data_IF_864330488286
#
_entry.id   IF_864330488286
#
_cell.length_a   1.000
_cell.length_b   1.000
_cell.length_c   1.000
_cell.angle_alpha   90.00
_cell.angle_beta   90.00
_cell.angle_gamma   90.00
#
_symmetry.space_group_name_H-M   'P 1'
#
loop_
_entity.id
_entity.type
_entity.pdbx_description
1 polymer ?
#
# COMPACT_ATOMS: atom_id res chain seq x y z
N UNK A 1 -0.14 37.48 20.66
CA UNK A 1 -0.40 36.07 19.97
C UNK A 1 -1.57 36.25 19.29
N UNK A 2 -1.39 35.98 17.56
CA UNK A 2 -2.12 35.57 16.97
C UNK A 2 -3.84 34.77 17.51
N UNK A 3 -4.84 35.47 17.02
CA UNK A 3 -5.99 34.78 17.28
C UNK A 3 -6.56 34.06 16.08
N UNK A 4 -7.51 32.97 16.08
CA UNK A 4 -8.04 32.37 15.59
C UNK A 4 -8.47 33.22 13.61
N UNK A 5 -9.21 34.57 14.20
CA UNK A 5 -10.10 35.22 13.53
C UNK A 5 -9.00 35.51 12.67
N UNK A 6 -7.55 35.94 13.39
CA UNK A 6 -6.63 37.02 12.73
C UNK A 6 -5.74 35.89 11.75
N UNK A 7 -5.66 34.66 11.83
CA UNK A 7 -5.40 33.44 11.28
C UNK A 7 -5.84 33.08 10.09
N UNK A 8 -7.60 32.72 10.32
CA UNK A 8 -8.16 32.67 9.06
C UNK A 8 -8.54 34.21 8.33
N UNK A 9 -8.16 35.18 8.53
CA UNK A 9 -8.38 36.59 7.81
C UNK A 9 -6.78 36.38 7.14
N UNK A 10 -5.66 36.30 7.55
CA UNK A 10 -4.71 35.87 6.73
C UNK A 10 -4.06 35.04 5.34
N UNK A 11 -5.39 34.14 5.76
CA UNK A 11 -5.78 33.15 4.90
C UNK A 11 -6.33 33.63 3.90
N UNK A 12 -7.64 33.87 4.02
CA UNK A 12 -8.89 34.41 3.36
C UNK A 12 -8.26 35.53 2.19
N UNK A 13 -7.09 36.74 2.88
CA UNK A 13 -6.27 37.70 2.13
C UNK A 13 -5.52 36.68 0.75
N UNK A 14 -4.69 35.83 1.60
CA UNK A 14 -3.79 34.63 0.72
C UNK A 14 -4.42 34.65 -0.56
N UNK A 15 -5.91 33.64 -0.39
CA UNK A 15 -6.50 33.17 -1.35
C UNK A 15 -7.34 33.73 -1.70
N UNK A 16 -7.54 35.03 -1.65
CA UNK A 16 -8.63 35.77 -2.42
C UNK A 16 -7.66 36.53 -3.26
N UNK A 17 -6.66 37.57 -2.88
CA UNK A 17 -6.16 38.58 -3.62
C UNK A 17 -6.46 39.67 -2.96
N UNK A 18 -7.67 39.83 -2.07
CA UNK A 18 -8.37 41.52 -1.54
C UNK A 18 -9.08 41.22 -0.33
N UNK A 19 -9.16 42.81 -0.01
CA UNK A 19 -9.90 42.52 1.38
C UNK A 19 -11.40 42.46 1.12
N UNK A 20 -11.86 42.95 0.40
CA UNK A 20 -13.15 42.65 0.10
C UNK A 20 -14.03 41.36 -0.53
N UNK A 21 -13.37 40.61 -0.72
CA UNK A 21 -13.58 39.25 -1.51
C UNK A 21 -13.12 38.41 -0.10
N UNK A 22 -11.88 38.71 1.05
CA UNK A 22 -12.04 38.18 1.97
C UNK A 22 -13.06 38.31 3.26
N UNK A 23 -13.40 39.33 3.19
CA UNK A 23 -14.46 39.68 4.06
C UNK A 23 -15.69 38.71 3.76
N UNK A 24 -16.20 39.19 2.56
CA UNK A 24 -17.31 38.33 2.11
C UNK A 24 -17.41 36.78 2.13
N UNK A 25 -15.89 36.05 2.17
CA UNK A 25 -15.71 34.92 2.61
C UNK A 25 -15.64 34.37 4.22
N UNK A 26 -15.45 35.75 4.81
CA UNK A 26 -15.49 35.58 6.38
C UNK A 26 -17.04 35.69 6.63
N UNK A 27 -17.53 36.52 6.35
CA UNK A 27 -19.17 36.77 6.62
C UNK A 27 -18.95 37.85 6.97
N UNK A 28 -18.26 38.92 7.12
CA UNK A 28 -17.46 40.20 7.41
C UNK A 28 -17.87 41.51 7.11
N UNK A 29 -17.62 42.62 7.58
CA UNK A 29 -17.74 43.71 6.43
C UNK A 29 -16.87 44.19 6.48
N UNK A 30 -16.53 44.91 5.25
CA UNK A 30 -15.37 45.26 4.50
C UNK A 30 -14.34 46.43 5.39
N UNK A 31 -15.05 47.21 5.94
CA UNK A 31 -14.57 48.13 7.43
C UNK A 31 -13.55 46.92 8.52
N UNK A 32 -14.28 46.30 9.06
CA UNK A 32 -13.98 45.16 9.91
C UNK A 32 -12.54 44.80 9.33
N UNK A 33 -12.56 43.92 8.18
CA UNK A 33 -11.44 43.15 7.68
C UNK A 33 -10.41 44.27 7.63
N UNK A 34 -10.70 45.30 7.04
CA UNK A 34 -9.24 46.56 7.10
C UNK A 34 -9.08 47.13 8.36
N UNK A 35 -9.70 47.38 9.22
CA UNK A 35 -9.16 47.68 10.68
C UNK A 35 -8.65 46.53 11.19
N UNK A 36 -8.69 45.06 10.82
CA UNK A 36 -8.05 44.05 11.55
C UNK A 36 -6.40 43.74 10.99
N UNK A 37 -7.21 44.08 9.41
CA UNK A 37 -5.52 43.90 9.12
C UNK A 37 -4.74 45.02 8.87
N UNK A 38 -4.86 46.58 9.72
CA UNK A 38 -4.08 47.63 9.97
C UNK A 38 -3.87 47.37 11.28
N UNK A 39 -4.61 46.89 12.21
CA UNK A 39 -4.10 46.10 13.61
C UNK A 39 -2.91 45.10 13.74
N UNK A 40 -2.94 44.57 13.05
CA UNK A 40 -1.99 43.46 12.36
C UNK A 40 -0.68 44.07 11.95
N UNK A 41 -0.69 44.87 10.93
CA UNK A 41 0.29 46.10 10.16
C UNK A 41 1.07 46.31 11.80
N UNK A 42 0.43 47.21 12.63
CA UNK A 42 0.47 47.78 14.04
C UNK A 42 1.42 47.02 14.65
N UNK A 43 0.95 46.17 15.02
CA UNK A 43 1.44 44.75 15.78
C UNK A 43 2.56 44.31 15.60
N UNK A 44 3.08 43.97 13.99
CA UNK A 44 4.24 43.35 13.86
C UNK A 44 5.09 45.02 13.38
N UNK A 45 4.65 46.00 13.37
CA UNK A 45 5.38 46.92 13.09
C UNK A 45 6.18 46.91 11.74
N UNK A 46 5.03 46.52 10.87
CA UNK A 46 5.34 46.11 9.23
C UNK A 46 4.13 46.51 8.53
N UNK A 47 4.71 46.66 7.36
CA UNK A 47 3.68 46.40 6.02
C UNK A 47 3.52 45.05 5.53
N UNK A 48 2.21 45.04 5.83
CA UNK A 48 1.89 43.12 5.60
C UNK A 48 1.13 43.30 4.11
N UNK A 49 0.42 44.45 3.70
CA UNK A 49 -0.24 44.72 2.60
C UNK A 49 0.43 45.96 1.45
N UNK A 50 0.53 45.75 0.25
CA UNK A 50 0.83 47.05 -0.51
C UNK A 50 -0.55 47.18 -0.98
N UNK A 51 -1.00 48.84 -0.77
CA UNK A 51 -2.49 49.50 -0.82
C UNK A 51 -2.24 49.95 -2.30
N UNK A 52 -0.90 50.20 -2.74
CA UNK A 52 -0.55 51.17 -3.77
C UNK A 52 -0.74 50.57 -5.62
N UNK A 53 -1.26 49.49 -5.25
CA UNK A 53 -1.63 48.89 -7.19
C UNK A 53 -3.05 48.89 -7.00
N UNK A 54 -3.91 48.53 -8.12
CA UNK A 54 -5.13 48.86 -8.32
C UNK A 54 -5.42 47.16 -7.71
N UNK A 55 -4.67 46.16 -7.48
CA UNK A 55 -5.09 44.93 -6.23
C UNK A 55 -3.78 45.13 -5.50
N UNK A 56 -5.04 44.71 -4.02
CA UNK A 56 -3.98 44.32 -2.95
C UNK A 56 -2.70 43.35 -3.05
N UNK A 57 -1.12 43.61 -3.07
CA UNK A 57 -1.09 42.79 -2.46
C UNK A 57 -0.17 42.54 -1.33
N UNK A 58 0.46 41.15 -1.03
CA UNK A 58 1.12 40.98 0.25
C UNK A 58 2.62 41.65 -0.05
N UNK A 59 3.00 42.14 0.84
CA UNK A 59 4.53 42.55 0.86
C UNK A 59 5.15 40.95 1.17
N UNK A 60 6.64 41.13 1.37
CA UNK A 60 7.01 39.83 1.60
C UNK A 60 7.14 39.25 2.98
N UNK A 61 6.98 40.31 4.47
CA UNK A 61 6.47 40.06 5.41
C UNK A 61 5.02 39.68 5.29
N UNK A 62 3.98 40.02 4.66
CA UNK A 62 3.01 39.45 4.73
C UNK A 62 2.78 38.06 3.89
N UNK A 63 3.66 37.93 3.04
CA UNK A 63 2.96 36.35 2.38
C UNK A 63 3.98 35.71 3.61
N UNK A 64 5.21 35.70 4.34
CA UNK A 64 5.48 35.14 5.03
C UNK A 64 4.45 34.48 6.00
N UNK A 65 3.89 35.92 6.72
CA UNK A 65 2.99 35.76 7.90
C UNK A 65 1.97 35.11 7.29
N UNK A 66 0.95 35.16 5.99
CA UNK A 66 -0.03 34.45 5.48
C UNK A 66 -0.03 32.90 5.59
N UNK A 67 1.62 32.70 5.22
CA UNK A 67 1.93 31.10 4.56
C UNK A 67 2.00 30.19 6.32
N UNK A 68 2.52 31.30 7.23
CA UNK A 68 2.52 30.73 8.60
C UNK A 68 1.20 30.69 9.30
N UNK A 69 0.50 31.34 9.19
CA UNK A 69 -0.92 31.34 9.61
C UNK A 69 -1.81 30.17 9.02
N UNK A 70 -1.77 29.89 7.79
CA UNK A 70 -2.02 29.05 6.99
C UNK A 70 -1.60 27.23 7.24
N UNK A 71 -0.37 27.64 7.48
CA UNK A 71 0.78 26.21 8.50
C UNK A 71 -0.15 25.94 9.78
N UNK A 72 -0.58 26.66 10.77
CA UNK A 72 -0.74 26.82 11.91
C UNK A 72 -2.19 26.69 11.97
N UNK A 73 -3.28 27.00 11.33
CA UNK A 73 -4.51 26.78 10.90
C UNK A 73 -4.98 24.97 10.82
N UNK A 74 -4.29 24.34 9.44
CA UNK A 74 -3.72 22.93 9.52
C UNK A 74 -3.36 22.55 10.68
N UNK A 75 -2.10 22.94 11.57
CA UNK A 75 -2.04 21.98 12.48
C UNK A 75 -2.78 22.12 13.66
N UNK A 76 -3.92 23.00 13.68
CA UNK A 76 -4.64 23.03 14.78
C UNK A 76 -5.62 22.21 14.62
N UNK A 77 -6.15 22.14 12.99
CA UNK A 77 -7.30 21.15 12.26
C UNK A 77 -6.80 20.14 12.16
N UNK A 78 -5.32 19.75 12.35
CA UNK A 78 -4.77 18.26 12.74
C UNK A 78 -5.10 17.76 14.04
N UNK A 79 -4.60 18.59 15.14
CA UNK A 79 -4.40 18.30 16.32
C UNK A 79 -5.90 17.81 16.89
N UNK A 80 -7.03 18.70 16.52
CA UNK A 80 -8.62 18.29 16.67
C UNK A 80 -9.20 16.91 16.20
N UNK A 81 -8.87 16.48 15.14
CA UNK A 81 -8.83 15.23 14.44
C UNK A 81 -8.60 14.59 15.59
N UNK A 82 -6.97 14.51 15.77
CA UNK A 82 -6.45 13.18 16.69
C UNK A 82 -7.26 13.14 18.09
N UNK A 83 -7.10 14.56 18.62
CA UNK A 83 -8.03 13.89 19.56
C UNK A 83 -9.57 13.53 19.04
N UNK A 84 -10.20 13.89 18.48
CA UNK A 84 -11.57 13.31 18.06
C UNK A 84 -11.41 11.64 17.62
N UNK A 85 -10.01 11.00 17.24
CA UNK A 85 -9.46 9.93 16.51
C UNK A 85 -9.50 9.06 17.53
N UNK A 86 -8.68 9.32 18.70
CA UNK A 86 -8.35 8.88 20.26
C UNK A 86 -9.03 8.87 20.56
N UNK A 87 -10.01 9.39 20.73
CA UNK A 87 -11.61 9.65 21.44
C UNK A 87 -12.31 8.43 21.14
N UNK A 88 -12.74 8.21 19.70
CA UNK A 88 -13.50 7.31 18.88
C UNK A 88 -12.84 5.70 19.25
N UNK A 89 -11.29 5.87 19.61
CA UNK A 89 -10.76 4.44 19.36
C UNK A 89 -10.19 4.21 17.86
N UNK A 90 -9.94 5.20 17.61
CA UNK A 90 -9.03 4.94 15.91
C UNK A 90 -7.51 5.29 16.08
N UNK A 91 -6.73 4.62 15.64
CA UNK A 91 -5.74 4.55 15.36
C UNK A 91 -4.82 6.06 14.35
N UNK A 92 -4.09 6.17 15.07
CA UNK A 92 -3.27 7.40 14.04
C UNK A 92 -2.72 6.98 12.68
N UNK A 93 -2.40 5.63 12.42
CA UNK A 93 -2.19 5.26 11.48
C UNK A 93 -2.43 3.71 11.37
N UNK A 94 -2.51 2.97 10.36
CA UNK A 94 -2.40 1.70 10.09
C UNK A 94 -1.53 1.23 8.56
N UNK A 95 -0.11 -0.15 9.21
CA UNK A 95 0.53 -0.11 8.08
C UNK A 95 0.08 -1.55 7.60
N UNK A 96 -0.20 -1.73 6.43
CA UNK A 96 -0.75 -3.02 5.89
C UNK A 96 0.66 -3.53 5.13
N UNK A 97 0.93 -4.99 5.10
CA UNK A 97 1.95 -5.37 4.32
C UNK A 97 1.12 -6.34 3.65
N UNK A 98 0.97 -6.57 2.48
CA UNK A 98 1.08 -7.77 1.54
C UNK A 98 1.75 -8.57 1.01
N UNK A 99 1.74 -10.06 1.51
CA UNK A 99 2.93 -10.91 0.60
C UNK A 99 2.49 -10.21 -1.57
N UNK A 100 3.66 -10.21 -1.85
CA UNK A 100 4.02 -9.83 -3.41
C UNK A 100 2.74 -11.11 -4.17
N UNK A 101 2.76 -12.39 -3.52
CA UNK A 101 1.40 -13.19 -4.32
C UNK A 101 0.20 -12.91 -4.54
N UNK A 102 -0.14 -11.98 -3.57
CA UNK A 102 -1.14 -11.52 -3.77
C UNK A 102 -1.22 -10.33 -4.81
N UNK A 103 -2.72 -9.94 -5.38
CA UNK A 103 -2.64 -8.82 -6.37
C UNK A 103 -3.07 -7.48 -5.74
N UNK A 104 -2.56 -6.76 -5.43
CA UNK A 104 -2.87 -5.32 -4.61
C UNK A 104 -4.55 -4.75 -5.39
N UNK A 105 -4.31 -5.19 -6.64
CA UNK A 105 -5.65 -4.85 -7.33
C UNK A 105 -7.10 -5.08 -6.97
N UNK A 106 -6.94 -6.32 -6.12
CA UNK A 106 -7.94 -7.34 -5.16
C UNK A 106 -8.46 -6.31 -4.11
N UNK A 107 -7.42 -5.56 -3.70
CA UNK A 107 -7.60 -5.17 -2.18
C UNK A 107 -8.44 -3.70 -2.35
N UNK A 108 -8.48 -3.44 -3.66
CA UNK A 108 -8.86 -1.58 -4.04
C UNK A 108 -10.38 -1.60 -3.79
N UNK A 109 -10.90 -2.44 -3.98
CA UNK A 109 -12.40 -2.00 -3.08
C UNK A 109 -12.65 -2.25 -1.48
N UNK A 110 -11.65 -2.72 -0.65
CA UNK A 110 -11.24 -2.69 1.04
C UNK A 110 -10.96 -1.27 1.03
N UNK A 111 -9.46 -0.94 0.62
CA UNK A 111 -9.21 0.50 0.45
C UNK A 111 -10.50 1.29 0.17
N UNK A 112 -10.95 1.27 -0.70
CA UNK A 112 -12.07 2.54 -1.42
C UNK A 112 -13.32 2.33 -0.47
N UNK A 113 -13.47 0.97 0.45
CA UNK A 113 -14.45 1.17 1.23
C UNK A 113 -14.16 1.67 3.01
N UNK A 114 -13.05 1.78 3.21
CA UNK A 114 -12.15 2.11 4.24
C UNK A 114 -11.35 3.68 4.53
N UNK A 115 -11.12 4.33 3.21
CA UNK A 115 -11.21 5.76 2.86
C UNK A 115 -13.13 6.32 2.98
N UNK A 116 -13.82 5.45 2.40
CA UNK A 116 -15.14 6.03 2.98
C UNK A 116 -15.72 6.20 4.45
N UNK A 117 -14.91 5.70 5.14
CA UNK A 117 -15.12 5.93 6.74
C UNK A 117 -14.81 6.99 6.97
N UNK A 118 -14.41 7.96 6.38
CA UNK A 118 -13.53 9.29 6.84
C UNK A 118 -12.86 9.15 7.98
N UNK A 119 -12.00 8.13 8.24
CA UNK A 119 -11.82 8.13 9.66
C UNK A 119 -10.48 8.69 10.19
N UNK A 120 -9.64 9.84 9.39
CA UNK A 120 -8.94 9.91 9.62
C UNK A 120 -7.50 9.17 9.57
N UNK A 121 -7.67 8.09 9.73
CA UNK A 121 -6.69 6.81 9.64
C UNK A 121 -5.44 7.11 9.12
N UNK A 122 -4.54 7.87 8.76
CA UNK A 122 -3.17 7.44 8.13
C UNK A 122 -3.15 5.95 7.24
N UNK A 123 -4.04 5.48 6.45
CA UNK A 123 -3.34 4.21 5.71
C UNK A 123 -1.97 4.06 4.83
N UNK A 124 -1.17 3.30 4.92
CA UNK A 124 -0.18 3.11 4.37
C UNK A 124 -0.21 1.61 3.53
N UNK A 125 -0.13 1.28 2.34
CA UNK A 125 0.00 -0.41 2.12
C UNK A 125 1.29 -0.31 1.55
N UNK A 126 2.30 -1.66 1.13
CA UNK A 126 3.42 -2.27 1.16
C UNK A 126 3.08 -3.39 0.59
N UNK A 127 4.20 -3.68 -0.08
CA UNK A 127 5.00 -5.75 0.12
C UNK A 127 6.14 -5.88 0.10
N UNK A 128 5.97 -7.04 0.38
CA UNK A 128 7.09 -7.87 1.05
C UNK A 128 7.03 -9.61 0.47
N UNK A 129 7.89 -9.83 0.28
CA UNK A 129 8.08 -11.27 -0.45
C UNK A 129 8.65 -12.13 0.53
N UNK A 130 7.73 -13.32 0.51
CA UNK A 130 7.83 -14.62 1.47
C UNK A 130 8.23 -14.59 3.09
N UNK A 131 9.49 -14.94 3.48
CA UNK A 131 9.68 -14.29 4.95
C UNK A 131 9.82 -12.98 5.18
N UNK A 132 10.38 -11.93 4.16
CA UNK A 132 10.23 -10.10 4.44
C UNK A 132 8.29 -10.04 4.95
N UNK A 133 7.49 -10.63 4.71
CA UNK A 133 5.88 -10.43 5.26
C UNK A 133 5.94 -10.52 6.68
N UNK A 134 6.62 -11.88 6.95
CA UNK A 134 6.55 -12.25 8.57
C UNK A 134 7.50 -11.47 9.36
N UNK A 135 8.71 -10.83 8.54
CA UNK A 135 9.96 -9.98 8.79
C UNK A 135 9.27 -8.55 9.38
N UNK A 136 8.33 -8.29 8.32
CA UNK A 136 7.99 -6.78 8.57
C UNK A 136 6.80 -6.64 9.38
N UNK A 137 5.91 -7.44 10.27
CA UNK A 137 5.23 -8.01 11.35
C UNK A 137 6.09 -7.44 12.58
N UNK A 138 7.46 -8.55 12.38
CA UNK A 138 8.06 -8.78 13.34
C UNK A 138 8.72 -7.39 13.55
N UNK A 139 9.56 -7.04 13.06
CA UNK A 139 10.22 -5.57 13.11
C UNK A 139 9.60 -4.58 13.44
N UNK A 140 7.69 -4.10 13.32
CA UNK A 140 7.26 -3.16 13.81
C UNK A 140 6.84 -2.62 12.38
N UNK A 141 7.41 -3.31 11.11
CA UNK A 141 6.99 -2.23 9.57
C UNK A 141 5.53 -2.43 9.59
N UNK A 142 5.05 -3.15 9.75
CA UNK A 142 3.66 -3.42 9.76
C UNK A 142 3.28 -3.86 10.93
N UNK A 143 1.59 -3.52 10.67
CA UNK A 143 0.81 -3.67 12.19
C UNK A 143 -0.41 -4.70 11.49
N UNK A 144 -0.60 -4.99 10.17
CA UNK A 144 -1.18 -6.36 9.58
C UNK A 144 -0.74 -6.67 8.73
N UNK A 145 -0.21 -7.71 8.14
CA UNK A 145 0.01 -8.82 6.89
C UNK A 145 -1.25 -9.71 6.46
N UNK A 146 -0.84 -9.61 5.37
CA UNK A 146 -1.70 -10.02 4.87
C UNK A 146 -1.39 -11.40 3.06
N UNK A 147 -1.81 -12.46 3.31
CA UNK A 147 -1.29 -13.46 2.25
C UNK A 147 0.20 -13.96 2.49
N UNK A 148 0.77 -13.89 4.06
CA UNK A 148 1.99 -14.77 4.16
C UNK A 148 2.01 -15.95 3.90
N UNK A 149 2.87 -16.88 3.04
CA UNK A 149 2.90 -17.96 2.20
C UNK A 149 3.74 -18.87 3.26
N UNK A 150 4.47 -18.20 4.15
CA UNK A 150 4.77 -19.66 4.98
C UNK A 150 4.03 -19.97 6.69
N UNK A 151 4.45 -20.71 6.94
CA UNK A 151 4.06 -20.89 8.58
C UNK A 151 4.20 -19.83 9.40
N UNK A 152 2.94 -19.30 10.22
CA UNK A 152 3.48 -18.13 11.56
C UNK A 152 4.66 -18.53 12.21
N UNK A 153 5.84 -17.66 12.64
CA UNK A 153 7.06 -18.17 13.21
C UNK A 153 6.17 -17.68 14.36
N UNK A 154 7.22 -17.80 15.34
CA UNK A 154 7.31 -17.49 17.17
C UNK A 154 7.65 -15.97 16.82
N UNK A 155 6.66 -15.46 16.77
CA UNK A 155 6.71 -13.76 17.13
C UNK A 155 6.02 -13.46 18.52
N UNK A 156 6.52 -12.95 19.48
CA UNK A 156 5.58 -12.47 21.03
C UNK A 156 4.42 -12.04 20.54
N UNK A 157 3.34 -11.73 21.17
CA UNK A 157 1.67 -11.28 20.44
C UNK A 157 1.44 -11.99 19.71
N UNK A 158 1.73 -12.74 18.34
CA UNK A 158 1.53 -12.56 17.19
C UNK A 158 -0.03 -13.55 17.19
N UNK A 159 -1.03 -12.76 16.81
CA UNK A 159 -2.56 -13.95 16.08
C UNK A 159 -2.84 -13.96 14.72
N UNK A 160 -3.42 -14.69 14.41
CA UNK A 160 -3.05 -15.14 12.61
C UNK A 160 -4.39 -15.81 12.55
N UNK A 161 -4.99 -15.84 11.35
CA UNK A 161 -5.78 -16.91 10.35
C UNK A 161 -5.44 -17.31 9.44
N UNK A 162 -5.57 -17.87 8.50
CA UNK A 162 -5.85 -18.63 7.36
C UNK A 162 -6.74 -17.80 6.21
N UNK A 163 -6.03 -17.45 5.09
CA UNK A 163 -6.94 -16.45 4.82
C UNK A 163 -7.49 -17.69 3.25
N UNK A 164 -6.76 -18.94 2.98
CA UNK A 164 -6.90 -19.72 2.23
C UNK A 164 -6.22 -21.02 1.18
N UNK A 165 -5.99 -21.49 0.88
CA UNK A 165 -4.80 -22.78 0.34
C UNK A 165 -4.85 -21.87 -1.14
N UNK A 166 -3.82 -22.05 -1.24
CA UNK A 166 -2.93 -21.25 -3.28
C UNK A 166 -2.61 -22.57 -3.51
N UNK A 167 -2.97 -23.17 -4.60
CA UNK A 167 -2.25 -24.03 -5.53
C UNK A 167 -1.46 -23.52 -6.81
N UNK A 168 -0.25 -24.46 -7.10
CA UNK A 168 0.60 -24.30 -7.87
C UNK A 168 0.93 -25.18 -9.16
N UNK A 169 1.08 -25.02 -10.04
CA UNK A 169 1.39 -25.56 -11.28
C UNK A 169 2.87 -25.01 -12.04
N UNK A 170 3.82 -26.41 -12.18
CA UNK A 170 4.93 -26.28 -13.08
C UNK A 170 4.77 -26.21 -14.22
N UNK A 171 4.94 -24.40 -15.01
CA UNK A 171 4.58 -24.05 -16.04
C UNK A 171 6.03 -24.09 -17.40
N UNK A 172 5.90 -24.24 -18.19
CA UNK A 172 6.76 -23.64 -19.11
C UNK A 172 6.37 -23.52 -20.45
N UNK A 173 6.97 -22.63 -20.94
CA UNK A 173 6.86 -22.03 -22.42
C UNK A 173 6.72 -23.20 -23.44
N UNK A 174 5.60 -22.96 -24.45
CA UNK A 174 5.89 -24.10 -25.22
C UNK A 174 7.26 -24.03 -26.42
N UNK A 175 7.76 -22.98 -26.86
CA UNK A 175 9.09 -22.96 -27.06
C UNK A 175 10.12 -23.99 -25.98
N UNK A 176 9.89 -24.18 -24.59
CA UNK A 176 11.01 -24.77 -23.65
C UNK A 176 11.30 -25.77 -24.44
N UNK A 177 12.44 -26.39 -24.03
CA UNK A 177 12.93 -28.32 -24.66
C UNK A 177 11.83 -28.66 -23.63
N UNK A 178 11.70 -28.19 -21.88
CA UNK A 178 11.02 -29.26 -21.55
C UNK A 178 9.41 -29.22 -22.13
N UNK A 179 8.89 -28.74 -22.84
CA UNK A 179 7.31 -28.27 -23.43
C UNK A 179 7.56 -29.87 -23.80
N UNK A 180 8.33 -29.90 -24.55
CA UNK A 180 8.02 -31.79 -25.57
C UNK A 180 8.66 -32.98 -24.82
N UNK A 181 8.87 -32.96 -23.90
CA UNK A 181 9.42 -34.10 -22.54
C UNK A 181 7.99 -34.96 -22.34
N UNK A 182 7.78 -36.20 -22.43
CA UNK A 182 6.88 -36.81 -21.89
C UNK A 182 7.31 -37.00 -20.88
N UNK A 183 5.94 -37.39 -19.83
CA UNK A 183 5.99 -38.41 -18.38
C UNK A 183 6.00 -36.56 -17.23
N UNK A 184 6.29 -37.17 -16.24
CA UNK A 184 6.86 -36.25 -15.09
C UNK A 184 8.33 -36.18 -15.41
N UNK A 185 8.44 -34.31 -14.85
CA UNK A 185 9.74 -33.89 -14.89
C UNK A 185 10.62 -34.48 -13.76
N UNK A 186 11.66 -35.14 -13.81
CA UNK A 186 12.69 -35.84 -12.94
C UNK A 186 13.43 -34.21 -12.01
N UNK A 187 14.14 -34.04 -11.12
CA UNK A 187 15.03 -33.07 -10.18
C UNK A 187 16.22 -33.11 -11.35
N UNK A 188 16.78 -33.64 -11.85
CA UNK A 188 18.16 -33.73 -12.42
C UNK A 188 17.55 -32.85 -13.88
N UNK A 189 16.75 -33.03 -14.79
CA UNK A 189 16.21 -32.72 -15.59
C UNK A 189 15.89 -31.13 -15.43
N UNK A 190 15.24 -30.94 -14.48
CA UNK A 190 14.69 -29.56 -13.94
C UNK A 190 15.98 -28.65 -13.47
N UNK A 191 16.69 -28.90 -13.10
CA UNK A 191 18.13 -28.71 -12.64
C UNK A 191 19.21 -28.53 -14.25
N UNK A 192 18.87 -28.75 -15.35
CA UNK A 192 19.54 -28.34 -16.86
C UNK A 192 19.06 -27.07 -16.99
N UNK A 193 17.92 -26.42 -16.36
CA UNK A 193 17.28 -25.44 -16.93
C UNK A 193 17.11 -23.91 -15.50
N UNK A 194 17.46 -22.74 -16.45
CA UNK A 194 17.34 -21.44 -15.47
C UNK A 194 16.17 -21.52 -14.44
N UNK A 195 15.86 -21.90 -13.24
CA UNK A 195 14.46 -21.49 -12.35
C UNK A 195 14.28 -19.65 -12.91
N UNK A 196 12.52 -19.14 -12.99
CA UNK A 196 12.45 -17.92 -12.53
C UNK A 196 12.11 -17.69 -11.16
N UNK A 197 12.34 -16.91 -10.33
CA UNK A 197 12.16 -16.97 -8.80
C UNK A 197 11.60 -15.28 -8.79
N UNK A 198 10.88 -15.40 -7.87
CA UNK A 198 10.50 -13.95 -7.38
C UNK A 198 11.51 -14.37 -5.92
N UNK A 199 12.21 -12.62 -5.89
CA UNK A 199 13.97 -12.88 -4.23
C UNK A 199 12.57 -12.19 -3.50
N UNK A 200 13.05 -13.09 -2.14
CA UNK A 200 12.63 -13.45 -0.77
C UNK A 200 13.14 -11.85 -0.58
N UNK A 201 12.37 -11.23 0.16
CA UNK A 201 12.86 -9.70 0.50
C UNK A 201 13.52 -9.80 2.19
N UNK A 202 13.20 -10.73 2.67
CA UNK A 202 14.00 -10.49 3.91
C UNK A 202 15.31 -10.10 4.46
N UNK A 203 15.02 -9.72 5.46
CA UNK A 203 17.06 -8.95 5.75
C UNK A 203 17.57 -9.75 6.63
N UNK A 204 16.37 -10.44 7.65
CA UNK A 204 17.64 -11.44 8.50
C UNK A 204 16.79 -12.66 9.06
N UNK A 205 15.66 -12.63 8.47
CA UNK A 205 15.42 -14.11 8.84
C UNK A 205 15.98 -14.61 7.03
N UNK A 206 16.27 -16.48 7.74
CA UNK A 206 16.54 -16.73 6.88
C UNK A 206 16.09 -16.90 5.45
N UNK A 207 16.51 -16.25 4.55
CA UNK A 207 15.72 -16.31 3.02
C UNK A 207 15.22 -17.38 2.16
N UNK A 208 14.10 -17.65 1.79
CA UNK A 208 13.58 -18.90 1.21
C UNK A 208 14.01 -18.60 -0.07
N UNK A 209 14.66 -19.21 -1.11
CA UNK A 209 14.32 -19.34 -2.80
C UNK A 209 13.27 -20.76 -3.10
N UNK A 210 12.31 -20.36 -2.64
CA UNK A 210 11.23 -21.40 -3.43
C UNK A 210 11.19 -21.86 -4.40
N UNK A 211 11.30 -22.64 -4.88
CA UNK A 211 11.05 -23.65 -5.94
C UNK A 211 12.24 -23.63 -6.46
N UNK A 212 13.28 -23.41 -5.94
CA UNK A 212 14.72 -23.15 -6.97
C UNK A 212 15.35 -24.65 -6.14
N UNK A 213 15.96 -25.51 -7.23
CA UNK A 213 16.85 -26.67 -6.50
C UNK A 213 18.22 -26.31 -6.88
N UNK A 214 18.69 -26.96 -5.08
CA UNK A 214 20.29 -26.46 -4.58
C UNK A 214 20.91 -26.93 -6.36
N UNK A 215 21.72 -25.49 -6.72
CA UNK A 215 22.70 -25.50 -7.41
C UNK A 215 22.09 -25.07 -8.89
N UNK A 216 20.70 -24.92 -8.87
CA UNK A 216 20.35 -24.47 -10.03
C UNK A 216 20.65 -22.86 -10.42
N UNK A 217 20.75 -22.62 -11.58
CA UNK A 217 20.73 -21.70 -12.14
C UNK A 217 19.45 -20.89 -11.76
N UNK A 218 19.63 -19.46 -11.46
CA UNK A 218 18.13 -18.18 -11.27
C UNK A 218 18.08 -17.16 -12.36
N UNK A 219 16.72 -16.64 -13.03
CA UNK A 219 16.65 -15.64 -12.69
C UNK A 219 15.79 -15.18 -12.06
N UNK A 220 16.17 -14.04 -10.83
CA UNK A 220 15.13 -13.43 -10.05
C UNK A 220 14.74 -12.31 -10.74
N UNK A 221 13.34 -11.81 -10.39
CA UNK A 221 12.66 -11.01 -11.08
C UNK A 221 11.95 -10.36 -9.93
N UNK A 222 11.71 -9.01 -9.89
CA UNK A 222 10.37 -8.29 -8.95
C UNK A 222 9.64 -8.43 -8.60
N UNK A 223 9.10 -9.65 -9.51
CA UNK A 223 7.25 -9.60 -9.07
C UNK A 223 6.79 -11.03 -9.78
N UNK A 224 5.57 -11.55 -9.23
CA UNK A 224 5.24 -13.25 -9.66
C UNK A 224 4.54 -12.27 -11.14
N UNK A 225 3.90 -11.03 -11.83
CA UNK A 225 3.91 -10.87 -12.93
C UNK A 225 4.91 -11.48 -13.84
N UNK A 226 5.78 -10.58 -13.17
CA UNK A 226 7.41 -10.38 -13.89
C UNK A 226 7.62 -12.02 -14.11
N UNK A 227 7.59 -12.68 -13.01
CA UNK A 227 7.57 -14.41 -13.12
C UNK A 227 6.87 -14.60 -14.17
N UNK A 228 5.65 -14.76 -14.51
CA UNK A 228 4.63 -15.30 -15.65
C UNK A 228 5.44 -14.89 -16.61
N UNK A 229 5.62 -13.41 -16.83
CA UNK A 229 5.97 -13.20 -18.32
C UNK A 229 7.33 -13.44 -19.34
N UNK A 230 8.18 -13.77 -18.06
CA UNK A 230 9.67 -14.40 -18.20
C UNK A 230 9.32 -16.30 -18.43
N UNK A 231 8.79 -16.51 -17.71
CA UNK A 231 8.37 -18.29 -18.38
C UNK A 231 7.47 -17.98 -19.52
N UNK A 232 6.87 -17.46 -19.66
CA UNK A 232 6.23 -17.37 -20.70
C UNK A 232 6.90 -17.06 -22.17
N UNK A 233 7.77 -16.07 -21.79
CA UNK A 233 8.71 -15.88 -23.18
C UNK A 233 9.98 -17.20 -23.50
N UNK A 234 10.24 -18.21 -22.00
CA UNK A 234 11.37 -19.51 -22.54
C UNK A 234 12.00 -18.82 -21.89
N UNK A 235 12.56 -17.89 -20.61
CA UNK A 235 13.57 -17.68 -19.99
C UNK A 235 14.08 -18.06 -19.07
N UNK A 236 13.05 -18.71 -18.62
CA UNK A 236 13.26 -20.36 -17.48
C UNK A 236 11.95 -20.84 -17.16
N UNK A 237 12.03 -21.54 -16.06
CA UNK A 237 10.85 -22.77 -15.76
C UNK A 237 10.52 -22.50 -14.94
N UNK A 238 9.32 -22.83 -13.44
CA UNK A 238 9.10 -22.75 -12.45
C UNK A 238 8.05 -23.06 -12.04
N UNK A 239 7.20 -22.95 -10.70
CA UNK A 239 6.12 -23.03 -10.22
C UNK A 239 5.07 -21.76 -10.50
N UNK A 240 4.15 -21.56 -10.84
CA UNK A 240 3.16 -20.35 -10.67
C UNK A 240 1.92 -20.85 -9.96
N UNK A 241 1.12 -19.63 -9.23
CA UNK A 241 -0.22 -19.66 -8.68
C UNK A 241 -1.20 -20.23 -10.14
N UNK A 242 -1.63 -21.44 -10.17
CA UNK A 242 -2.46 -22.49 -10.84
C UNK A 242 -3.78 -21.39 -11.78
N UNK A 243 -4.42 -20.53 -10.87
CA UNK A 243 -5.84 -19.40 -10.71
C UNK A 243 -5.04 -18.38 -11.63
N UNK A 244 -4.06 -17.92 -11.45
CA UNK A 244 -3.21 -16.80 -11.83
C UNK A 244 -2.65 -17.09 -13.26
N UNK A 245 -2.81 -18.27 -13.73
CA UNK A 245 -2.26 -18.95 -15.28
C UNK A 245 -3.00 -19.66 -16.07
N UNK A 246 -4.48 -19.91 -15.24
CA UNK A 246 -5.64 -20.62 -16.17
C UNK A 246 -5.48 -20.31 -17.40
N UNK A 247 -5.76 -19.07 -17.61
CA UNK A 247 -6.13 -18.50 -19.47
C UNK A 247 -4.53 -18.69 -20.19
N UNK A 248 -3.52 -18.51 -19.59
CA UNK A 248 -2.24 -18.87 -20.47
C UNK A 248 -2.10 -20.57 -20.62
N UNK A 249 -2.59 -21.33 -19.78
CA UNK A 249 -2.48 -22.63 -19.89
C UNK A 249 -3.88 -23.00 -20.84
N UNK A 250 -4.75 -22.40 -20.38
CA UNK A 250 -5.63 -22.89 -22.05
C UNK A 250 -5.75 -22.21 -23.24
N UNK A 251 -5.21 -21.17 -23.14
CA UNK A 251 -4.46 -20.37 -24.86
C UNK A 251 -3.11 -21.44 -25.27
N UNK A 252 -2.93 -22.45 -24.46
CA UNK A 252 -1.32 -22.82 -24.91
C UNK A 252 0.03 -21.81 -24.75
N UNK A 253 -0.43 -21.06 -24.40
CA UNK A 253 1.07 -19.96 -24.08
C UNK A 253 1.86 -20.38 -23.15
N UNK A 254 1.22 -20.99 -21.95
CA UNK A 254 2.07 -22.00 -21.06
C UNK A 254 1.93 -23.49 -21.14
N UNK A 255 3.13 -24.63 -20.75
CA UNK A 255 2.50 -25.37 -20.86
C UNK A 255 2.58 -26.31 -19.55
N UNK A 256 1.34 -26.72 -18.37
CA UNK A 256 1.41 -27.45 -17.22
C UNK A 256 2.65 -28.74 -17.64
N UNK A 257 3.52 -29.20 -17.00
CA UNK A 257 4.31 -30.08 -16.42
C UNK A 257 4.13 -31.05 -15.36
N UNK A 258 3.61 -32.17 -15.52
CA UNK A 258 3.83 -32.55 -14.01
C UNK A 258 5.38 -32.84 -13.68
N UNK A 259 5.63 -32.62 -12.37
CA UNK A 259 6.68 -33.09 -11.96
C UNK A 259 6.94 -34.12 -10.95
N UNK A 260 8.38 -35.06 -10.68
CA UNK A 260 8.27 -36.26 -9.95
C UNK A 260 7.89 -35.70 -8.46
N UNK A 261 8.36 -34.24 -8.15
CA UNK A 261 8.10 -34.08 -6.80
C UNK A 261 7.39 -32.85 -6.74
N UNK A 262 6.05 -32.90 -6.51
CA UNK A 262 4.43 -32.00 -6.86
C UNK A 262 4.93 -31.21 -5.61
N UNK A 263 4.73 -29.99 -6.16
CA UNK A 263 4.20 -28.67 -4.88
C UNK A 263 3.24 -29.21 -4.02
N UNK A 264 3.21 -28.72 -2.96
CA UNK A 264 1.57 -28.98 -2.13
C UNK A 264 1.48 -27.25 -1.90
N UNK A 265 0.25 -27.65 -2.22
CA UNK A 265 -0.42 -25.93 -1.72
C UNK A 265 -0.42 -25.45 -0.45
N UNK A 266 -0.03 -24.01 -0.83
CA UNK A 266 0.48 -23.57 -0.09
C UNK A 266 -1.15 -22.65 1.28
N UNK A 267 -0.70 -22.67 2.58
CA UNK A 267 -1.59 -22.00 2.63
C UNK A 267 -1.22 -20.67 3.38
N UNK A 268 -2.23 -19.75 2.70
CA UNK A 268 -2.04 -18.07 3.56
C UNK A 268 -2.46 -17.66 4.72
N UNK A 269 -1.42 -16.81 5.02
CA UNK A 269 -2.01 -16.53 6.35
C UNK A 269 -2.07 -14.24 6.04
N UNK A 270 -3.25 -14.34 7.38
CA UNK A 270 -3.35 -13.03 7.92
C UNK A 270 -2.66 -13.44 8.95
N UNK A 271 -1.69 -11.81 9.83
CA UNK A 271 -1.17 -11.65 10.58
C UNK A 271 -1.47 -10.25 11.06
N UNK A 272 -0.97 -10.44 13.07
CA UNK A 272 -1.41 -9.35 13.40
C UNK A 272 -0.83 -9.50 14.79
N UNK A 273 -0.16 -8.49 15.53
CA UNK A 273 0.09 -8.18 16.90
C UNK A 273 -0.97 -7.35 17.77
N UNK A 274 -1.51 -8.61 18.75
CA UNK A 274 -2.59 -8.49 19.88
C UNK A 274 -2.17 -7.06 20.57
N UNK A 275 -0.96 -6.12 20.61
CA UNK A 275 -1.10 -5.55 21.54
C UNK A 275 -2.13 -4.68 21.81
N UNK A 276 -2.66 -3.74 20.28
CA UNK A 276 -3.36 -2.80 20.30
C UNK A 276 -3.98 -3.25 18.96
N UNK A 277 -4.96 -3.78 19.39
CA UNK A 277 -6.14 -3.80 18.36
C UNK A 277 -7.31 -2.19 18.39
N UNK A 278 -7.17 -1.56 17.76
CA UNK A 278 -7.67 -0.38 17.49
C UNK A 278 -9.02 -0.50 16.36
N UNK A 279 -9.98 0.48 16.31
CA UNK A 279 -10.62 0.36 15.30
C UNK A 279 -10.75 0.15 13.77
N UNK A 280 -9.45 0.83 13.43
CA UNK A 280 -9.18 -0.27 11.78
C UNK A 280 -8.34 -0.94 11.60
N UNK A 281 -7.60 -1.64 12.65
CA UNK A 281 -6.84 -2.81 12.48
C UNK A 281 -8.43 -3.75 12.51
N UNK A 282 -9.23 -3.67 13.35
CA UNK A 282 -10.23 -4.56 13.83
C UNK A 282 -11.42 -4.53 12.25
N UNK A 283 -11.66 -3.54 11.79
CA UNK A 283 -12.50 -3.27 10.31
C UNK A 283 -11.39 -3.92 9.08
N UNK A 284 -10.44 -3.83 9.27
CA UNK A 284 -9.78 -4.82 8.12
C UNK A 284 -9.75 -6.29 8.30
N UNK A 285 -9.42 -6.53 9.67
CA UNK A 285 -9.76 -8.00 9.65
C UNK A 285 -10.73 -8.43 9.40
N UNK A 286 -12.26 -7.81 9.68
CA UNK A 286 -13.85 -8.09 9.33
C UNK A 286 -13.75 -8.02 8.11
N UNK A 287 -13.08 -7.15 7.49
CA UNK A 287 -13.10 -7.30 5.94
C UNK A 287 -12.46 -8.84 5.37
N UNK A 288 -11.04 -9.12 6.01
CA UNK A 288 -10.26 -9.88 5.64
C UNK A 288 -10.93 -11.59 5.72
N UNK A 289 -11.67 -11.48 6.56
CA UNK A 289 -12.50 -12.41 6.85
C UNK A 289 -13.88 -13.02 6.46
N UNK A 290 -14.38 -11.95 5.26
CA UNK A 290 -14.79 -12.28 4.56
C UNK A 290 -14.91 -13.22 3.38
N UNK A 291 -15.62 -14.76 3.33
CA UNK A 291 -15.28 -15.52 2.22
C UNK A 291 -15.24 -15.10 0.49
N UNK A 292 -15.86 -14.65 0.25
CA UNK A 292 -15.75 -13.39 -1.13
C UNK A 292 -14.44 -13.48 -1.03
N UNK A 293 -14.08 -12.07 -0.40
CA UNK A 293 -12.66 -11.79 -0.35
C UNK A 293 -11.83 -12.39 -0.23
N UNK A 294 -11.90 -13.38 1.00
CA UNK A 294 -10.72 -13.98 0.96
C UNK A 294 -10.54 -15.33 -0.27
N UNK A 295 -11.59 -15.36 -0.86
CA UNK A 295 -11.40 -16.44 -1.75
C UNK A 295 -10.93 -15.73 -3.11
N UNK A 296 -11.42 -14.26 -3.50
CA UNK A 296 -11.05 -13.35 -4.39
C UNK A 296 -9.25 -13.34 -4.61
N UNK A 297 -8.64 -12.83 -2.79
CA UNK A 297 -7.49 -12.76 -3.44
C UNK A 297 -6.63 -13.88 -2.99
N UNK A 298 -7.27 -14.88 -2.79
CA UNK A 298 -6.11 -16.55 -2.89
C UNK A 298 -6.14 -16.71 -4.50
N UNK A 299 -7.38 -16.59 -5.06
CA UNK A 299 -7.01 -17.22 -6.68
C UNK A 299 -6.86 -16.03 -7.28
N UNK A 300 -6.32 -14.88 -7.02
CA UNK A 300 -5.66 -13.92 -8.00
C UNK A 300 -6.55 -13.43 -8.87
N UNK A 301 -5.92 -12.98 -9.85
CA UNK A 301 -6.81 -12.19 -11.73
C UNK A 301 -5.83 -12.68 -12.78
N UNK A 302 -6.33 -13.39 -13.26
CA UNK A 302 -6.24 -14.63 -14.48
C UNK A 302 -5.40 -13.31 -15.22
N UNK A 303 -3.86 -13.31 -15.36
CA UNK A 303 -3.47 -12.64 -16.43
C UNK A 303 -4.03 -12.70 -17.61
N UNK A 304 -5.37 -11.80 -18.37
CA UNK A 304 -5.41 -11.40 -19.40
C UNK A 304 -4.65 -10.32 -19.83
N UNK A 305 -3.64 -10.43 -20.69
CA UNK A 305 -2.94 -9.81 -21.78
C UNK A 305 -3.43 -9.36 -22.69
N UNK A 306 -4.00 -8.00 -22.36
CA UNK A 306 -4.01 -7.18 -23.17
C UNK A 306 -3.10 -6.88 -23.98
N UNK A 307 -3.46 -7.37 -25.70
CA UNK A 307 -2.40 -6.57 -27.15
C UNK A 307 -2.64 -5.11 -26.87
#
# INVERSE_FOLDING_TARGET
MLSEEELALLDAIRETGSLSRAAARLGKAPSTISHAARQLETRFDALLFDRRRYRLQLTPAGQLLADEAARLMLDMSRMTQRVKQIASGWEDRLWVVTDEVLEFELLMPVVRAFDALDSGVKLRITHEVLSGTWEALRDGRADLIVGATNEPPAIPGLRWFELGVMEWVFAVSPRHPLASVEGPLGRERILEHRAVVVADSSRTMAGRAYGVIGGQASLAVPSMRAKILAQRDGLGVGWLPRERVASLLKRGELIEKATADPREPNVLYVGWRGEHEGRALQWWLEQLRQPRLAKRLVRGVDLTIGN
#
